data_IF_333908168109
#
_entry.id   IF_333908168109
#
_cell.length_a   1.000
_cell.length_b   1.000
_cell.length_c   1.000
_cell.angle_alpha   90.00
_cell.angle_beta   90.00
_cell.angle_gamma   90.00
#
_symmetry.space_group_name_H-M   'P 1'
#
loop_
_entity.id
_entity.type
_entity.pdbx_description
1 polymer ?
#
# COMPACT_ATOMS: atom_id res chain seq x y z
N UNK A 1 -6.37 20.10 -11.48
CA UNK A 1 -5.98 18.67 -12.64
C UNK A 1 -7.13 18.00 -12.41
N UNK A 2 -6.94 17.39 -13.67
CA UNK A 2 -8.25 16.62 -14.30
C UNK A 2 -8.79 15.75 -13.48
N UNK A 3 -9.89 14.87 -13.58
CA UNK A 3 -10.08 14.15 -13.00
C UNK A 3 -9.43 12.69 -13.06
N UNK A 4 -9.69 12.30 -14.62
CA UNK A 4 -8.87 11.62 -15.15
C UNK A 4 -7.35 11.19 -15.14
N UNK A 5 -6.59 12.52 -14.73
CA UNK A 5 -5.32 12.28 -14.46
C UNK A 5 -5.24 11.62 -13.18
N UNK A 6 -5.69 12.19 -11.76
CA UNK A 6 -5.71 11.85 -10.71
C UNK A 6 -6.21 10.22 -11.15
N UNK A 7 -7.25 10.17 -11.48
CA UNK A 7 -7.84 8.39 -11.28
C UNK A 7 -7.05 7.56 -11.85
N UNK A 8 -5.85 7.39 -13.15
CA UNK A 8 -5.04 6.58 -13.66
C UNK A 8 -4.08 6.68 -12.98
N UNK A 9 -3.35 8.04 -12.20
CA UNK A 9 -2.20 7.72 -11.61
C UNK A 9 -2.47 6.70 -10.52
N UNK A 10 -4.05 6.82 -9.64
CA UNK A 10 -4.32 6.03 -8.65
C UNK A 10 -4.61 4.78 -8.89
N UNK A 11 -4.72 4.33 -10.13
CA UNK A 11 -4.80 3.10 -10.24
C UNK A 11 -3.39 2.16 -10.30
N UNK A 12 -2.69 3.20 -11.20
CA UNK A 12 -1.12 2.35 -11.44
C UNK A 12 -0.60 2.27 -9.64
N UNK A 13 -1.07 3.20 -8.64
CA UNK A 13 -0.17 2.69 -7.42
C UNK A 13 -1.21 1.52 -7.31
N UNK A 14 -2.30 1.38 -6.95
CA UNK A 14 -3.48 -0.01 -6.71
C UNK A 14 -2.65 -0.89 -7.40
N UNK A 15 -2.10 -0.80 -8.67
CA UNK A 15 -1.56 -2.51 -9.19
C UNK A 15 0.20 -2.70 -8.87
N UNK A 16 0.85 -1.50 -7.98
CA UNK A 16 1.66 -1.46 -7.71
C UNK A 16 1.90 -2.19 -6.65
N UNK A 17 0.77 -1.83 -5.76
CA UNK A 17 0.92 -2.04 -4.37
C UNK A 17 0.27 -3.98 -4.05
N UNK A 18 -1.25 -4.02 -5.44
CA UNK A 18 -1.26 -5.20 -5.60
C UNK A 18 0.24 -6.06 -5.87
N UNK A 19 1.28 -5.58 -6.79
CA UNK A 19 2.30 -6.55 -6.87
C UNK A 19 3.07 -6.89 -5.86
N UNK A 20 3.02 -5.98 -4.52
CA UNK A 20 4.16 -6.44 -3.55
C UNK A 20 3.60 -7.74 -2.63
N UNK A 21 2.02 -7.43 -2.47
CA UNK A 21 1.00 -8.42 -1.98
C UNK A 21 1.32 -10.05 -2.57
N UNK A 22 1.56 -9.86 -4.11
CA UNK A 22 1.72 -11.06 -4.52
C UNK A 22 2.82 -11.36 -4.20
N UNK A 23 3.60 -10.74 -4.69
CA UNK A 23 5.06 -11.00 -4.37
C UNK A 23 5.50 -11.36 -2.68
N UNK A 24 4.80 -11.02 -2.26
CA UNK A 24 5.37 -10.51 -0.81
C UNK A 24 6.79 -10.00 -0.43
N UNK A 25 6.85 -8.78 -1.07
CA UNK A 25 8.09 -8.34 -1.33
C UNK A 25 7.37 -6.62 -1.56
N UNK A 26 8.32 -5.60 -0.85
CA UNK A 26 7.78 -4.19 -0.61
C UNK A 26 9.37 -3.85 -1.15
N UNK A 27 9.34 -2.61 -2.35
CA UNK A 27 10.20 -1.81 -2.42
C UNK A 27 9.65 -0.34 -1.80
N UNK A 28 10.43 -0.41 -0.57
CA UNK A 28 10.20 1.04 0.31
C UNK A 28 9.91 2.14 -0.39
N UNK A 29 10.88 2.18 -1.26
CA UNK A 29 10.82 3.89 -2.34
C UNK A 29 9.71 4.16 -2.80
N UNK A 30 9.09 2.89 -3.76
CA UNK A 30 8.11 2.88 -3.97
C UNK A 30 6.73 3.18 -3.15
N UNK A 31 6.33 2.30 -2.05
CA UNK A 31 5.88 2.48 -0.73
C UNK A 31 5.81 3.59 -0.55
N UNK A 32 6.86 4.54 -0.24
CA UNK A 32 6.89 6.34 -0.13
C UNK A 32 6.81 6.96 -0.79
N UNK A 33 6.60 6.69 -2.19
CA UNK A 33 6.02 7.52 -3.18
C UNK A 33 4.52 7.05 -3.92
N UNK A 34 4.28 6.57 -3.01
CA UNK A 34 2.40 6.21 -3.31
C UNK A 34 2.30 7.03 -1.90
N UNK A 35 2.32 6.35 -0.94
CA UNK A 35 2.02 7.32 0.16
C UNK A 35 1.63 8.58 0.35
N UNK A 36 3.39 9.05 -0.83
CA UNK A 36 3.06 10.82 -0.66
C UNK A 36 1.88 11.18 -1.87
N UNK A 37 1.89 10.81 -2.83
CA UNK A 37 1.02 10.90 -3.70
C UNK A 37 -0.54 10.95 -3.65
N UNK A 38 -0.60 10.13 -2.74
CA UNK A 38 -1.99 9.57 -2.10
C UNK A 38 -2.30 10.56 -0.88
N UNK A 39 -1.68 11.12 -0.27
CA UNK A 39 -1.87 12.38 0.90
C UNK A 39 -1.73 13.60 0.09
N UNK A 40 -0.77 13.75 -1.23
CA UNK A 40 -1.00 15.08 -1.79
C UNK A 40 -2.46 14.84 -2.89
N UNK A 41 -2.93 14.31 -3.25
CA UNK A 41 -3.91 13.67 -3.96
C UNK A 41 -5.46 14.01 -3.56
N UNK A 42 -4.69 13.31 -1.99
CA UNK A 42 -6.62 13.90 -1.06
C UNK A 42 -6.55 15.47 -0.33
N UNK A 43 -5.05 16.24 -0.80
CA UNK A 43 -5.24 17.65 -0.02
C UNK A 43 -5.51 18.16 -1.54
N UNK A 44 -5.75 17.95 -2.95
CA UNK A 44 -6.04 18.70 -3.68
C UNK A 44 -7.39 18.86 -4.01
N UNK A 45 -7.97 20.87 -4.86
CA UNK A 45 -9.32 20.39 -5.31
C UNK A 45 -9.26 19.63 -6.29
N UNK A 46 -10.26 18.97 -6.04
CA UNK A 46 -10.54 18.11 -7.26
C UNK A 46 -11.87 18.60 -7.73
N UNK A 47 -11.28 18.58 -9.07
CA UNK A 47 -13.07 19.26 -9.71
C UNK A 47 -13.36 18.28 -9.94
N UNK A 48 -14.56 17.57 -9.16
CA UNK A 48 -15.71 16.69 -9.59
C UNK A 48 -16.47 17.15 -10.00
N UNK A 49 -17.32 16.55 -11.29
CA UNK A 49 -18.12 17.00 -11.96
C UNK A 49 -19.20 16.30 -11.83
N UNK A 50 -19.76 14.91 -11.24
CA UNK A 50 -20.52 14.01 -10.80
C UNK A 50 -20.41 13.16 -9.98
N UNK A 51 -21.24 13.10 -9.29
CA UNK A 51 -21.25 11.97 -8.08
C UNK A 51 -20.60 10.56 -8.62
N UNK A 52 -20.33 10.31 -9.64
CA UNK A 52 -19.78 9.01 -9.95
C UNK A 52 -18.29 9.15 -10.36
N UNK A 53 -18.12 10.17 -10.53
CA UNK A 53 -16.51 10.76 -10.32
C UNK A 53 -16.16 10.10 -9.30
N UNK A 54 -16.92 10.91 -8.12
CA UNK A 54 -16.83 10.96 -6.61
C UNK A 54 -16.73 9.72 -6.27
N UNK A 55 -17.53 9.10 -6.22
CA UNK A 55 -17.83 7.51 -5.90
C UNK A 55 -16.20 6.61 -6.27
N UNK A 56 -16.13 6.65 -7.54
CA UNK A 56 -14.78 5.92 -8.32
C UNK A 56 -13.83 6.59 -7.46
N UNK A 57 -13.35 7.82 -7.30
CA UNK A 57 -12.16 8.20 -6.66
C UNK A 57 -12.13 7.64 -5.12
N UNK A 58 -13.15 7.58 -3.98
CA UNK A 58 -13.40 7.20 -3.10
C UNK A 58 -13.19 5.75 -2.99
N UNK A 59 -13.65 4.71 -3.91
CA UNK A 59 -13.33 3.41 -3.75
C UNK A 59 -11.92 2.98 -4.62
N UNK A 60 -11.24 3.57 -5.41
CA UNK A 60 -9.65 3.29 -5.52
C UNK A 60 -8.53 3.98 -4.40
N UNK A 61 -8.99 5.11 -3.63
CA UNK A 61 -8.32 5.54 -2.12
C UNK A 61 -8.87 4.40 -1.05
N UNK A 62 -10.23 3.86 -1.21
CA UNK A 62 -10.20 2.90 0.18
C UNK A 62 -9.70 1.60 -0.12
N UNK A 63 -9.28 0.82 -1.69
CA UNK A 63 -8.61 -0.14 -2.26
C UNK A 63 -7.26 0.45 -1.87
N UNK A 64 -6.36 1.26 -1.93
CA UNK A 64 -5.23 1.24 -1.74
C UNK A 64 -4.68 1.66 -0.23
N UNK A 65 -5.92 1.89 0.92
CA UNK A 65 -5.61 2.13 1.84
C UNK A 65 -5.40 0.60 2.50
N UNK A 66 -6.35 -0.33 1.89
CA UNK A 66 -6.72 -1.86 2.37
C UNK A 66 -6.00 -2.50 1.82
N UNK A 67 -5.05 -1.93 1.28
CA UNK A 67 -3.71 -2.78 0.47
C UNK A 67 -2.09 -2.63 1.34
N UNK A 68 -2.36 -1.28 1.61
CA UNK A 68 -1.24 -0.57 2.35
C UNK A 68 -1.93 -1.25 3.77
N UNK A 69 -2.95 -1.57 4.45
CA UNK A 69 -2.90 -2.31 5.45
C UNK A 69 -2.43 -3.92 5.79
N UNK A 70 -2.76 -4.74 4.52
CA UNK A 70 -2.68 -5.59 4.11
C UNK A 70 -1.31 -6.22 4.30
N UNK A 71 -0.46 -5.04 3.69
CA UNK A 71 1.16 -4.74 3.74
C UNK A 71 1.46 -4.91 4.65
N UNK A 72 1.02 -3.71 5.79
CA UNK A 72 2.01 -3.49 7.15
C UNK A 72 1.29 -5.30 8.23
N UNK A 73 0.42 -5.86 7.72
CA UNK A 73 -0.28 -6.70 8.34
C UNK A 73 0.94 -7.99 8.15
N UNK A 74 1.53 -8.02 7.07
CA UNK A 74 2.36 -8.66 6.24
C UNK A 74 4.02 -8.40 7.00
N UNK A 75 3.88 -7.27 7.18
CA UNK A 75 5.30 -6.78 8.23
C UNK A 75 5.57 -7.33 9.39
N UNK A 76 4.25 -7.34 10.03
CA UNK A 76 4.33 -7.61 11.50
C UNK A 76 4.43 -9.21 11.52
N UNK A 77 4.02 -10.21 10.96
CA UNK A 77 3.99 -11.27 10.67
C UNK A 77 5.23 -11.78 10.51
N UNK A 78 5.73 -11.61 9.43
CA UNK A 78 7.33 -11.86 9.36
C UNK A 78 8.08 -11.86 10.47
N UNK A 79 8.00 -10.31 11.19
CA UNK A 79 8.87 -9.91 11.81
C UNK A 79 8.62 -11.13 13.21
N UNK A 80 7.37 -11.63 13.36
CA UNK A 80 7.26 -12.72 14.95
C UNK A 80 7.58 -14.26 14.03
N UNK A 81 7.85 -14.13 13.05
CA UNK A 81 8.87 -15.45 12.45
C UNK A 81 10.01 -15.53 12.43
N UNK A 82 10.57 -14.65 12.32
CA UNK A 82 12.09 -14.36 12.29
C UNK A 82 12.28 -14.47 13.90
N UNK A 83 11.75 -13.73 15.14
CA UNK A 83 12.07 -13.78 16.19
C UNK A 83 12.08 -15.37 16.73
N UNK A 84 10.67 -16.01 16.54
CA UNK A 84 10.69 -17.49 16.26
C UNK A 84 12.18 -18.43 16.08
N UNK A 85 12.34 -17.97 15.02
CA UNK A 85 13.93 -18.70 14.01
C UNK A 85 15.01 -18.31 14.82
N UNK A 86 15.22 -16.96 15.20
CA UNK A 86 15.92 -16.58 16.29
C UNK A 86 16.54 -16.98 17.67
N UNK A 87 15.20 -17.38 18.13
CA UNK A 87 15.38 -18.03 19.54
C UNK A 87 15.38 -19.51 19.40
N UNK A 88 14.88 -20.52 18.15
CA UNK A 88 15.57 -21.86 17.93
C UNK A 88 16.87 -21.71 17.42
N UNK A 89 17.50 -20.72 16.87
CA UNK A 89 18.78 -20.87 16.28
C UNK A 89 19.96 -20.79 17.55
N UNK A 90 19.08 -19.66 18.36
CA UNK A 90 19.82 -19.64 20.27
C UNK A 90 19.79 -21.05 20.65
N UNK A 91 19.00 -21.90 20.60
CA UNK A 91 18.94 -22.87 21.17
C UNK A 91 19.73 -24.22 20.81
N UNK A 92 20.24 -24.22 19.82
CA UNK A 92 20.96 -25.29 18.50
C UNK A 92 22.44 -25.10 18.77
N UNK A 93 22.65 -23.12 19.25
CA UNK A 93 24.09 -23.42 18.67
C UNK A 93 24.57 -22.84 20.25
N UNK A 94 23.50 -23.58 21.40
CA UNK A 94 24.41 -23.73 22.84
C UNK A 94 24.69 -25.21 22.47
N UNK A 95 24.93 -25.85 21.97
CA UNK A 95 25.17 -27.72 21.69
C UNK A 95 26.25 -27.89 20.47
#
# INVERSE_FOLDING_TARGET
>A
MKFEEIYEKLKEHNNILENFLLKKEIDDKALENIMSDVKSIASQNIEITSQEEAQKLNEIINLIFEKINQLKNLIVENTKQLENQGKALRKYSKY
#
